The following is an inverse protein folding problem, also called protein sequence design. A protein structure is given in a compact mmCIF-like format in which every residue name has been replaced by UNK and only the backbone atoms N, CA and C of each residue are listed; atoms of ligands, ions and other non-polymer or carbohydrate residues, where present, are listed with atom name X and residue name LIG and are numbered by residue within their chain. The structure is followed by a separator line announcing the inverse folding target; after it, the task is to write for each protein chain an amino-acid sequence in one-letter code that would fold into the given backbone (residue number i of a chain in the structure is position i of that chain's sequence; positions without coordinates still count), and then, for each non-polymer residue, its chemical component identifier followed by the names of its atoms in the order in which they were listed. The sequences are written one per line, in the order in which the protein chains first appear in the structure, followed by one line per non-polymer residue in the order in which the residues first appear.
data_IF_664943133996
#
_entry.id   IF_664943133996
#
_cell.length_a   1.000
_cell.length_b   1.000
_cell.length_c   1.000
_cell.angle_alpha   90.00
_cell.angle_beta   90.00
_cell.angle_gamma   90.00
#
_symmetry.space_group_name_H-M   'P 1'
#
loop_
_entity.id
_entity.type
_entity.pdbx_description
1 polymer ?
#
# COMPACT_ATOMS: atom_id res chain seq x y z
N UNK A 1 -27.78 12.14 44.19
CA UNK A 1 -26.74 12.25 43.76
C UNK A 1 -26.29 10.56 43.00
N UNK A 2 -27.04 10.54 41.91
CA UNK A 2 -27.17 9.13 40.85
C UNK A 2 -27.16 9.59 39.00
N UNK A 3 -27.13 11.29 39.33
CA UNK A 3 -27.34 11.49 37.74
C UNK A 3 -25.88 12.05 37.48
N UNK A 4 -24.68 11.75 38.20
CA UNK A 4 -23.29 11.90 37.72
C UNK A 4 -22.59 11.07 37.38
N UNK A 5 -22.98 9.61 37.54
CA UNK A 5 -22.74 8.01 36.85
C UNK A 5 -22.54 8.18 35.73
N UNK A 6 -23.96 8.69 34.84
CA UNK A 6 -24.36 7.86 33.90
C UNK A 6 -24.11 8.91 32.61
N UNK A 7 -23.00 10.00 32.93
CA UNK A 7 -22.84 11.20 31.77
C UNK A 7 -21.50 10.73 31.77
N UNK A 8 -20.74 10.35 32.68
CA UNK A 8 -19.10 9.38 32.51
C UNK A 8 -19.26 8.47 31.77
N UNK A 9 -20.24 7.27 31.16
CA UNK A 9 -20.15 6.50 30.57
C UNK A 9 -20.05 6.56 29.09
N UNK A 10 -20.71 8.05 28.67
CA UNK A 10 -21.14 8.55 27.37
C UNK A 10 -19.75 8.88 26.30
N UNK A 11 -19.00 9.40 27.24
CA UNK A 11 -17.93 10.14 26.84
C UNK A 11 -16.41 9.70 26.73
N UNK A 12 -15.90 8.94 27.00
CA UNK A 12 -14.60 8.19 26.90
C UNK A 12 -14.21 6.42 26.73
N UNK A 13 -15.20 6.03 25.45
CA UNK A 13 -14.70 5.04 25.47
C UNK A 13 -12.96 4.98 24.59
N UNK A 14 -12.27 5.03 25.68
CA UNK A 14 -10.86 4.44 25.51
C UNK A 14 -10.33 3.21 25.36
N UNK A 15 -11.96 2.38 25.87
CA UNK A 15 -11.25 1.13 25.81
C UNK A 15 -12.48 0.05 26.16
N UNK A 16 -13.59 0.23 25.98
CA UNK A 16 -14.78 -0.23 26.54
C UNK A 16 -15.45 -0.87 25.61
N UNK A 17 -14.93 -2.38 25.15
CA UNK A 17 -15.43 -3.09 24.39
C UNK A 17 -15.17 -4.71 24.22
N UNK A 18 -13.78 -4.93 23.39
CA UNK A 18 -13.05 -5.82 23.36
C UNK A 18 -11.44 -5.26 24.12
N UNK A 19 -11.42 -4.70 24.73
CA UNK A 19 -9.80 -4.27 24.92
C UNK A 19 -9.47 -4.26 26.30
N UNK A 20 -10.09 -4.73 27.06
CA UNK A 20 -10.28 -4.85 28.61
C UNK A 20 -9.07 -5.01 29.15
N UNK A 21 -8.18 -6.18 28.58
CA UNK A 21 -7.23 -6.95 28.46
C UNK A 21 -6.00 -6.40 27.91
N UNK A 22 -6.11 -5.47 26.98
CA UNK A 22 -5.26 -5.50 26.34
C UNK A 22 -4.80 -3.39 26.13
N UNK A 23 -3.66 -3.48 26.58
CA UNK A 23 -3.19 -1.95 26.43
C UNK A 23 -4.29 -0.82 27.24
N UNK A 24 -4.81 -1.82 28.85
CA UNK A 24 -4.98 -1.21 29.90
C UNK A 24 -4.41 -0.79 30.43
N UNK A 25 -3.81 0.82 30.35
CA UNK A 25 -2.65 1.33 31.44
C UNK A 25 -2.90 1.54 32.83
N UNK A 26 -4.14 1.42 33.17
CA UNK A 26 -4.77 1.15 34.31
C UNK A 26 -4.26 0.86 35.52
N UNK A 27 -4.09 -0.48 34.68
CA UNK A 27 -3.69 -2.70 34.82
C UNK A 27 -2.14 -2.37 34.41
N UNK A 28 -1.65 -1.83 33.50
CA UNK A 28 -0.48 -2.17 33.39
C UNK A 28 0.66 -1.48 33.25
N UNK A 29 1.51 -1.70 34.22
CA UNK A 29 2.22 -0.70 35.02
C UNK A 29 3.39 -1.53 35.67
N UNK A 30 4.54 -0.94 35.28
CA UNK A 30 5.46 -1.45 36.62
C UNK A 30 5.39 -0.01 38.21
N UNK A 31 4.09 -0.56 39.10
CA UNK A 31 4.00 -0.04 40.72
C UNK A 31 4.87 -0.48 41.70
N UNK A 32 6.22 -0.24 41.29
CA UNK A 32 7.27 -0.62 42.47
C UNK A 32 8.04 -2.22 41.79
N UNK A 33 8.88 -1.84 43.33
CA UNK A 33 9.58 -3.29 43.54
C UNK A 33 10.21 -4.68 42.52
N UNK A 34 8.43 -5.22 42.65
CA UNK A 34 7.92 -6.15 42.13
C UNK A 34 6.84 -6.25 40.82
N UNK A 35 6.90 -6.60 39.67
CA UNK A 35 6.09 -6.57 38.23
C UNK A 35 5.21 -7.76 38.87
N UNK A 36 3.80 -7.31 37.97
CA UNK A 36 2.68 -7.58 38.10
C UNK A 36 2.72 -8.99 36.95
N UNK A 37 3.58 -10.18 37.33
CA UNK A 37 3.03 -10.87 35.94
C UNK A 37 1.80 -11.56 35.39
N UNK A 38 0.91 -11.19 36.47
CA UNK A 38 -0.33 -11.66 35.77
C UNK A 38 -1.20 -10.84 35.23
N UNK A 39 -0.64 -9.74 34.82
CA UNK A 39 -1.19 -8.53 34.05
C UNK A 39 0.05 -8.06 32.90
N UNK A 40 0.82 -8.94 32.25
CA UNK A 40 2.02 -9.02 31.16
C UNK A 40 1.30 -8.59 30.09
N UNK A 41 0.16 -8.74 29.53
CA UNK A 41 -0.28 -8.54 28.37
C UNK A 41 -0.42 -6.93 28.27
N UNK A 42 -1.34 -6.55 29.64
CA UNK A 42 -1.55 -4.73 29.75
C UNK A 42 -0.14 -4.39 29.47
N UNK A 43 0.94 -4.60 29.71
CA UNK A 43 2.45 -4.19 29.14
C UNK A 43 2.93 -4.05 28.16
N UNK A 44 2.55 -5.39 27.37
CA UNK A 44 2.91 -5.32 25.39
C UNK A 44 3.13 -4.32 24.95
N UNK A 45 4.10 -3.65 24.68
CA UNK A 45 4.65 -2.14 23.84
C UNK A 45 3.29 -2.30 22.30
N UNK A 46 3.15 -1.14 22.33
CA UNK A 46 2.73 -1.09 20.82
C UNK A 46 3.81 -0.97 19.59
N UNK A 47 3.57 -1.95 18.41
CA UNK A 47 4.96 -1.81 17.72
C UNK A 47 4.27 -1.89 16.44
N UNK A 48 4.60 -0.69 15.81
CA UNK A 48 3.59 0.25 14.70
C UNK A 48 4.02 -0.62 13.26
N UNK A 49 3.62 -1.19 12.60
CA UNK A 49 4.12 -2.08 11.09
C UNK A 49 4.43 -0.54 10.31
N UNK A 50 4.69 -0.76 9.37
CA UNK A 50 4.66 0.07 8.08
C UNK A 50 3.26 0.25 7.58
N UNK A 51 3.18 2.05 7.19
CA UNK A 51 1.87 2.19 7.09
C UNK A 51 1.56 2.01 5.73
N UNK A 52 -0.01 1.54 4.90
CA UNK A 52 -0.09 0.97 3.58
C UNK A 52 -0.75 1.88 3.21
N UNK A 53 -0.53 2.67 1.90
CA UNK A 53 -0.97 3.45 1.01
C UNK A 53 -1.61 3.40 -0.04
N UNK A 54 -3.00 3.75 -0.19
CA UNK A 54 -3.71 3.12 -1.23
C UNK A 54 -3.97 4.44 -2.02
N UNK A 55 -4.59 4.27 -2.93
CA UNK A 55 -4.81 5.49 -4.14
C UNK A 55 -6.41 5.56 -4.06
N UNK A 56 -6.90 6.44 -3.83
CA UNK A 56 -8.44 6.65 -3.89
C UNK A 56 -9.11 7.53 -5.16
N UNK A 57 -8.19 8.16 -5.39
CA UNK A 57 -8.63 8.94 -6.83
C UNK A 57 -7.09 9.25 -7.25
N UNK A 58 -6.76 9.47 -8.52
CA UNK A 58 -6.04 9.94 -9.42
C UNK A 58 -6.23 11.35 -9.92
N UNK A 59 -5.13 11.80 -10.13
CA UNK A 59 -5.76 13.59 -10.88
C UNK A 59 -6.24 13.07 -12.21
N UNK A 60 -7.33 14.44 -12.45
CA UNK A 60 -8.18 13.90 -13.75
C UNK A 60 -6.90 14.28 -14.71
N UNK A 61 -6.25 15.25 -14.46
CA UNK A 61 -5.16 15.81 -15.83
C UNK A 61 -4.49 14.10 -16.67
N UNK A 62 -4.32 13.46 -15.42
CA UNK A 62 -3.87 12.01 -16.06
C UNK A 62 -4.78 11.27 -16.79
N UNK A 63 -5.96 11.26 -16.82
CA UNK A 63 -7.46 10.98 -18.37
C UNK A 63 -6.62 10.95 -19.25
N UNK A 64 -6.18 11.91 -19.30
CA UNK A 64 -6.09 12.67 -21.05
C UNK A 64 -4.75 11.99 -21.18
N UNK A 65 -3.86 11.18 -20.50
CA UNK A 65 -2.40 11.09 -21.41
C UNK A 65 -2.75 9.39 -21.20
N UNK A 66 -2.00 8.62 -21.90
CA UNK A 66 -2.64 7.06 -22.13
C UNK A 66 -1.18 6.68 -21.17
N UNK A 67 -1.86 5.49 -20.07
CA UNK A 67 -0.99 4.88 -19.10
C UNK A 67 -0.39 5.64 -17.98
N UNK A 68 -0.88 7.22 -17.84
CA UNK A 68 -0.38 7.93 -16.37
C UNK A 68 -0.90 7.62 -15.59
N UNK A 69 -2.33 6.99 -15.42
CA UNK A 69 -3.06 6.41 -14.06
C UNK A 69 -2.67 5.53 -13.94
N UNK A 70 -2.22 4.66 -14.46
CA UNK A 70 -1.72 3.23 -14.22
C UNK A 70 -0.49 3.51 -13.50
N UNK A 71 0.46 4.03 -14.17
CA UNK A 71 1.78 4.39 -13.84
C UNK A 71 1.80 5.49 -12.19
N UNK A 72 1.06 5.95 -12.44
CA UNK A 72 0.88 6.88 -10.94
C UNK A 72 0.35 5.89 -9.52
N UNK A 73 -0.88 5.09 -9.82
CA UNK A 73 -1.09 4.42 -8.70
C UNK A 73 0.33 3.17 -8.55
N UNK A 74 0.87 2.45 -9.72
CA UNK A 74 1.74 1.43 -9.78
C UNK A 74 3.68 2.24 -8.85
N UNK A 75 3.14 3.23 -9.08
CA UNK A 75 4.48 3.96 -8.18
C UNK A 75 4.26 4.31 -7.21
N UNK A 76 3.15 4.90 -6.71
CA UNK A 76 3.02 5.13 -4.85
C UNK A 76 2.67 4.18 -4.06
N UNK A 77 1.99 3.24 -4.86
CA UNK A 77 1.25 2.06 -4.13
C UNK A 77 2.41 0.62 -4.22
N UNK A 78 3.39 0.60 -4.80
CA UNK A 78 4.17 -0.46 -5.18
C UNK A 78 5.65 -0.05 -4.73
N UNK A 79 6.39 1.00 -5.57
CA UNK A 79 7.28 1.23 -5.66
C UNK A 79 7.75 2.01 -4.78
N UNK A 80 6.98 2.18 -3.80
CA UNK A 80 7.84 3.47 -2.81
C UNK A 80 8.46 2.53 -1.49
N UNK A 81 9.26 2.73 -0.93
CA UNK A 81 9.86 2.13 -0.04
C UNK A 81 9.81 2.84 0.84
N UNK A 82 9.70 3.85 1.41
CA UNK A 82 8.92 4.31 2.96
C UNK A 82 8.12 5.99 2.61
N UNK A 83 7.34 6.50 3.17
CA UNK A 83 6.08 7.35 3.46
C UNK A 83 6.58 7.79 4.83
N UNK A 84 7.37 8.94 4.60
CA UNK A 84 7.44 9.91 5.85
C UNK A 84 6.39 11.09 6.23
N UNK A 85 6.61 11.59 7.64
CA UNK A 85 6.08 13.25 7.46
C UNK A 85 3.93 12.57 6.99
N UNK A 86 3.10 11.62 7.48
CA UNK A 86 1.83 11.51 7.53
C UNK A 86 1.76 12.18 8.52
N UNK A 87 2.30 11.91 9.87
CA UNK A 87 2.04 12.42 11.74
C UNK A 87 1.57 13.91 11.42
N UNK A 88 0.37 13.94 12.15
CA UNK A 88 -0.40 15.05 12.80
C UNK A 88 -0.39 15.61 14.61
N UNK A 89 0.22 16.95 14.21
CA UNK A 89 0.38 17.69 15.67
C UNK A 89 -0.63 18.16 15.97
N UNK A 90 -0.96 17.81 16.93
CA UNK A 90 -2.53 19.24 17.77
C UNK A 90 -1.89 20.40 18.59
N UNK A 91 -1.80 21.55 18.41
CA UNK A 91 -1.44 22.45 19.00
C UNK A 91 -1.91 23.30 19.69
N UNK A 92 -2.25 23.74 20.69
CA UNK A 92 -2.98 24.15 21.47
C UNK A 92 -2.56 26.33 21.47
N UNK A 93 -3.10 26.78 20.91
CA UNK A 93 -2.56 28.32 21.31
C UNK A 93 -2.99 28.94 22.47
N UNK A 94 -2.32 28.97 23.47
CA UNK A 94 -3.01 29.86 24.92
C UNK A 94 -2.84 31.21 24.27
N UNK A 95 -4.05 31.65 24.90
CA UNK A 95 -4.29 33.16 24.90
C UNK A 95 -4.12 34.19 26.33
N UNK A 96 -3.45 34.86 26.76
CA UNK A 96 -2.70 34.83 27.84
C UNK A 96 -3.96 36.78 28.60
N UNK A 97 -3.83 36.27 30.02
CA UNK A 97 -4.88 37.13 30.21
C UNK A 97 -4.41 37.82 31.45
N UNK A 98 -4.61 39.11 32.05
CA UNK A 98 -4.00 39.09 33.29
C UNK A 98 -4.40 38.64 34.31
N UNK A 99 -3.51 37.83 35.25
CA UNK A 99 -4.01 37.41 36.69
C UNK A 99 -3.90 38.44 37.69
N UNK A 100 -3.08 39.28 37.85
CA UNK A 100 -3.12 40.36 38.86
C UNK A 100 -2.17 41.62 37.99
N UNK A 101 -2.09 42.70 38.65
CA UNK A 101 -1.45 43.74 38.50
C UNK A 101 0.10 43.68 38.38
N UNK A 102 0.34 42.96 39.13
CA UNK A 102 1.94 42.37 39.48
C UNK A 102 2.70 41.64 38.25
N UNK A 103 2.00 41.75 37.13
CA UNK A 103 2.65 41.59 35.90
C UNK A 103 2.27 39.85 35.17
N UNK A 104 1.86 39.18 36.21
CA UNK A 104 1.74 37.99 35.74
C UNK A 104 -0.01 37.49 34.98
N UNK A 105 0.74 36.54 33.87
CA UNK A 105 -0.38 36.13 33.35
C UNK A 105 -0.90 34.71 33.25
N UNK A 106 -2.35 34.38 32.73
CA UNK A 106 -2.72 33.28 32.99
C UNK A 106 -2.99 32.82 31.76
N UNK A 107 -2.82 31.48 31.13
CA UNK A 107 -2.82 31.42 29.41
C UNK A 107 -4.04 30.17 29.52
N UNK A 108 -4.77 30.59 28.74
CA UNK A 108 -6.17 30.06 28.65
C UNK A 108 -6.32 29.63 27.19
N UNK A 109 -6.28 28.40 27.05
CA UNK A 109 -6.90 27.64 25.92
C UNK A 109 -7.42 28.23 24.81
N UNK A 110 -7.22 29.05 23.64
CA UNK A 110 -8.11 29.46 22.76
C UNK A 110 -8.62 29.15 21.81
N UNK A 111 -7.34 27.97 20.98
CA UNK A 111 -8.09 27.29 19.85
C UNK A 111 -6.93 26.07 19.55
N UNK A 112 -7.34 25.35 19.35
CA UNK A 112 -6.69 23.57 18.82
C UNK A 112 -6.07 23.96 17.35
N UNK A 113 -5.15 23.95 16.92
CA UNK A 113 -4.49 23.87 15.52
C UNK A 113 -3.82 22.11 15.17
N UNK A 114 -4.70 22.00 13.90
CA UNK A 114 -3.43 20.98 13.27
C UNK A 114 -2.35 21.22 12.83
N UNK A 115 -1.33 20.71 12.52
CA UNK A 115 -0.36 20.82 11.52
C UNK A 115 -1.00 20.50 10.48
N UNK A 116 -0.33 20.66 8.86
CA UNK A 116 -0.38 20.26 7.85
C UNK A 116 0.13 19.44 7.68
N UNK A 117 -0.14 17.73 6.99
CA UNK A 117 1.19 16.99 6.57
C UNK A 117 1.88 17.25 5.42
N UNK A 118 2.90 16.79 5.44
CA UNK A 118 3.88 17.05 4.25
C UNK A 118 4.20 15.62 4.02
N UNK A 119 3.87 14.85 3.38
CA UNK A 119 4.49 13.25 3.25
C UNK A 119 5.47 13.34 2.37
N UNK A 120 6.23 12.58 3.00
CA UNK A 120 7.73 12.42 1.88
C UNK A 120 7.87 10.92 1.03
N UNK A 121 7.55 10.93 -0.18
CA UNK A 121 7.59 9.78 -0.80
C UNK A 121 9.22 9.34 -0.84
N UNK A 122 9.95 7.90 -0.38
CA UNK A 122 11.08 7.93 -1.05
C UNK A 122 10.83 6.50 -1.70
N UNK A 123 11.71 6.63 -3.23
CA UNK A 123 11.95 5.71 -3.94
C UNK A 123 13.45 6.01 -4.74
N UNK A 124 13.46 4.30 -5.01
CA UNK A 124 14.59 4.21 -5.21
C UNK A 124 14.01 4.18 -7.16
N UNK A 125 15.30 5.10 -7.48
CA UNK A 125 15.34 5.13 -9.27
C UNK A 125 15.52 3.51 -10.16
N UNK A 126 14.49 3.74 -10.86
CA UNK A 126 14.99 2.18 -11.71
C UNK A 126 15.46 3.05 -13.16
N UNK A 127 16.03 1.97 -13.93
CA UNK A 127 16.75 2.26 -15.32
C UNK A 127 15.80 3.08 -16.10
N UNK A 128 16.42 4.28 -16.67
CA UNK A 128 15.74 5.20 -17.24
C UNK A 128 15.02 6.56 -16.97
N UNK A 129 15.43 6.46 -15.49
CA UNK A 129 14.88 8.00 -14.79
C UNK A 129 13.03 7.57 -14.92
N UNK A 130 12.49 7.02 -14.54
CA UNK A 130 10.83 7.10 -14.95
C UNK A 130 10.12 7.92 -13.73
N UNK A 131 11.08 8.07 -12.54
CA UNK A 131 10.03 8.54 -11.44
C UNK A 131 10.71 9.52 -11.57
N UNK A 132 11.67 10.10 -11.88
CA UNK A 132 11.99 11.86 -11.86
C UNK A 132 11.04 12.38 -13.12
N UNK A 133 10.80 11.40 -14.21
CA UNK A 133 10.86 12.05 -15.69
C UNK A 133 8.88 12.34 -15.00
N UNK A 134 8.71 11.37 -14.56
CA UNK A 134 7.15 11.15 -14.48
C UNK A 134 6.65 12.47 -13.55
N UNK A 135 6.87 12.82 -12.37
CA UNK A 135 7.26 13.65 -10.90
C UNK A 135 7.30 14.76 -11.69
N UNK A 136 8.15 15.26 -12.44
CA UNK A 136 8.64 16.78 -13.67
C UNK A 136 8.11 16.96 -14.15
N UNK A 137 7.18 16.18 -14.71
CA UNK A 137 5.62 16.22 -16.09
C UNK A 137 4.78 16.32 -14.95
N UNK A 138 4.72 15.98 -14.13
CA UNK A 138 3.56 16.37 -13.29
C UNK A 138 3.23 17.46 -12.97
N UNK A 139 5.28 17.98 -12.26
CA UNK A 139 5.27 19.56 -11.89
C UNK A 139 4.77 20.42 -12.92
N UNK A 140 5.64 20.19 -14.42
CA UNK A 140 5.19 20.97 -15.92
C UNK A 140 3.72 21.26 -16.28
N UNK A 141 3.16 19.86 -15.94
CA UNK A 141 1.56 19.97 -16.43
C UNK A 141 0.54 20.76 -14.93
N UNK A 142 0.85 21.03 -14.07
CA UNK A 142 0.72 21.63 -13.05
C UNK A 142 0.80 23.49 -13.28
N UNK A 143 1.95 23.64 -13.65
CA UNK A 143 2.71 25.28 -14.50
C UNK A 143 3.96 25.10 -14.41
N UNK A 144 3.87 25.52 -15.82
CA UNK A 144 4.70 25.36 -16.60
C UNK A 144 6.41 26.40 -16.37
N UNK A 145 7.43 25.93 -16.07
CA UNK A 145 8.45 26.78 -15.42
C UNK A 145 8.15 28.40 -16.36
N UNK A 146 8.22 28.23 -17.67
CA UNK A 146 8.52 29.24 -18.37
C UNK A 146 7.65 30.42 -18.58
N UNK A 147 6.36 29.71 -18.80
CA UNK A 147 5.16 29.79 -19.04
C UNK A 147 4.13 30.74 -17.81
N UNK A 148 4.23 30.35 -16.74
CA UNK A 148 3.83 30.06 -15.46
C UNK A 148 2.05 29.90 -15.90
N UNK A 149 2.21 28.84 -16.88
CA UNK A 149 0.46 27.85 -17.51
C UNK A 149 0.56 26.49 -17.52
N UNK A 150 -0.35 26.06 -17.07
CA UNK A 150 -0.56 24.34 -17.33
C UNK A 150 0.00 24.44 -18.95
N UNK A 151 0.90 23.10 -18.63
CA UNK A 151 1.16 22.48 -19.91
C UNK A 151 0.66 21.59 -20.76
N UNK A 152 -0.92 21.75 -20.51
CA UNK A 152 -1.69 21.06 -20.80
C UNK A 152 -1.88 20.94 -22.13
N UNK A 153 -2.22 22.08 -22.30
CA UNK A 153 -2.59 22.86 -23.82
C UNK A 153 -1.43 22.26 -25.13
N UNK A 154 -0.45 22.16 -24.49
CA UNK A 154 0.85 21.96 -25.43
C UNK A 154 0.93 20.01 -25.75
N UNK A 155 0.12 19.43 -24.49
CA UNK A 155 -0.23 18.11 -25.60
C UNK A 155 -1.46 17.29 -25.74
N UNK A 156 -2.35 18.30 -25.35
CA UNK A 156 -3.61 17.58 -25.83
C UNK A 156 -3.48 18.44 -27.32
N UNK A 157 -4.30 17.37 -28.23
CA UNK A 157 -4.66 17.90 -29.56
C UNK A 157 -5.84 19.22 -29.38
N UNK A 158 -5.93 20.47 -30.17
CA UNK A 158 -6.12 21.45 -30.69
C UNK A 158 -7.51 20.72 -30.96
N UNK A 159 -8.71 21.79 -30.00
CA UNK A 159 -10.10 21.39 -30.00
C UNK A 159 -10.46 20.68 -29.00
N UNK A 160 -9.30 19.91 -28.08
CA UNK A 160 -10.52 19.01 -27.23
C UNK A 160 -10.60 20.13 -25.87
N UNK A 161 -11.59 19.99 -25.22
CA UNK A 161 -12.42 21.08 -24.20
C UNK A 161 -11.41 20.31 -22.99
N UNK A 162 -10.35 21.37 -22.10
CA UNK A 162 -9.71 21.36 -20.89
C UNK A 162 -10.53 21.83 -20.35
N UNK A 163 -10.85 20.89 -19.02
CA UNK A 163 -11.91 21.48 -17.75
C UNK A 163 -10.55 22.33 -17.16
N UNK A 164 -11.48 23.55 -16.09
CA UNK A 164 -11.19 24.41 -15.62
C UNK A 164 -10.08 23.70 -15.03
N UNK A 165 -8.79 24.49 -14.40
CA UNK A 165 -7.28 24.05 -13.23
C UNK A 165 -7.98 23.90 -12.18
N UNK A 166 -8.12 23.21 -11.80
CA UNK A 166 -8.92 23.17 -10.00
C UNK A 166 -8.20 22.24 -9.31
N UNK A 167 -8.37 22.07 -8.12
CA UNK A 167 -7.61 21.64 -7.36
C UNK A 167 -7.57 19.56 -7.55
N UNK A 168 -9.14 19.21 -7.82
CA UNK A 168 -9.11 18.26 -8.60
C UNK A 168 -8.29 18.00 -9.51
N UNK A 169 -7.80 18.70 -10.62
CA UNK A 169 -7.92 18.18 -11.94
C UNK A 169 -6.03 17.90 -11.86
N UNK A 170 -5.62 18.11 -10.85
CA UNK A 170 -4.36 17.79 -10.68
C UNK A 170 -3.76 17.25 -9.42
N UNK A 171 -4.13 17.41 -8.75
CA UNK A 171 -4.39 16.14 -7.14
C UNK A 171 -4.15 15.11 -7.06
N UNK A 172 -4.03 13.94 -6.33
CA UNK A 172 -4.21 12.63 -6.63
C UNK A 172 -4.76 12.42 -4.59
N UNK A 173 -5.39 11.47 -4.45
CA UNK A 173 -6.27 11.38 -2.99
C UNK A 173 -5.49 10.05 -2.36
N UNK A 174 -5.01 9.82 -1.10
CA UNK A 174 -4.29 8.57 -0.79
C UNK A 174 -5.03 8.42 0.21
N UNK A 175 -5.23 7.12 0.81
CA UNK A 175 -5.77 6.49 2.11
C UNK A 175 -4.53 5.97 2.58
N UNK A 176 -4.31 6.33 3.90
CA UNK A 176 -3.03 5.43 4.94
C UNK A 176 -3.24 4.90 5.94
N UNK A 177 -3.47 3.20 6.03
CA UNK A 177 -3.82 2.41 7.03
C UNK A 177 -2.57 2.16 7.86
N UNK A 178 -3.17 2.29 8.90
CA UNK A 178 -1.66 1.50 10.40
C UNK A 178 -2.53 0.43 10.97
N UNK A 179 -1.93 -0.67 10.39
CA UNK A 179 -2.47 -1.64 10.62
C UNK A 179 -1.51 -2.04 12.13
N UNK A 180 -2.36 -3.28 13.00
CA UNK A 180 -1.77 -4.09 14.19
C UNK A 180 -0.94 -5.36 13.46
N UNK A 181 0.08 -5.73 14.26
CA UNK A 181 0.91 -7.08 13.77
C UNK A 181 -0.28 -8.14 13.08
N UNK A 182 -1.35 -8.23 13.85
CA UNK A 182 -2.55 -9.69 12.90
C UNK A 182 -2.63 -9.14 11.48
N UNK A 183 -2.64 -7.74 11.06
CA UNK A 183 -2.91 -7.46 9.37
C UNK A 183 -5.13 -7.56 9.56
N UNK A 184 -5.85 -7.90 10.27
CA UNK A 184 -6.65 -7.89 10.27
C UNK A 184 -7.32 -6.40 10.25
N UNK A 185 -8.42 -6.43 9.29
CA UNK A 185 -9.36 -4.90 9.19
C UNK A 185 -9.50 -4.53 10.30
N UNK A 186 -10.53 -5.35 11.47
CA UNK A 186 -11.11 -4.64 12.33
C UNK A 186 -10.00 -3.83 13.70
N UNK A 187 -8.51 -4.74 13.42
CA UNK A 187 -7.53 -4.41 14.21
C UNK A 187 -6.47 -2.76 13.84
N UNK A 188 -6.84 -2.03 13.05
CA UNK A 188 -6.54 -0.82 12.29
C UNK A 188 -6.36 0.17 13.62
N UNK A 189 -4.80 -0.18 13.67
CA UNK A 189 -4.85 1.16 14.85
C UNK A 189 -4.92 2.29 14.67
N UNK A 190 -5.29 3.05 12.98
CA UNK A 190 -5.65 4.11 12.47
C UNK A 190 -5.50 4.48 11.78
N UNK A 191 -6.05 5.66 10.71
CA UNK A 191 -5.85 5.47 9.41
C UNK A 191 -6.23 7.43 8.96
N UNK A 192 -5.27 7.62 7.76
CA UNK A 192 -5.27 9.20 7.93
C UNK A 192 -5.58 9.29 5.82
N UNK A 193 -6.38 10.40 6.04
CA UNK A 193 -7.08 10.09 4.29
C UNK A 193 -6.51 11.61 4.07
N UNK A 194 -5.87 11.69 3.40
CA UNK A 194 -5.21 13.01 2.48
C UNK A 194 -5.91 12.87 1.17
N UNK A 195 -6.14 14.33 0.79
CA UNK A 195 -6.94 14.91 -0.21
C UNK A 195 -6.15 15.47 -0.63
N UNK A 196 -6.36 16.33 -1.79
CA UNK A 196 -5.40 17.13 -2.90
C UNK A 196 -4.16 17.44 -2.96
N UNK A 197 -3.79 15.76 -2.59
CA UNK A 197 -2.15 15.74 -2.62
C UNK A 197 -1.10 15.85 -4.25
N UNK A 198 -0.32 17.06 -4.49
CA UNK A 198 0.36 16.77 -5.48
C UNK A 198 2.08 17.20 -4.91
N UNK A 199 2.98 16.80 -6.14
CA UNK A 199 4.13 17.58 -5.77
C UNK A 199 4.93 19.22 -6.11
N UNK A 200 5.31 18.83 -4.52
CA UNK A 200 6.21 20.47 -4.09
C UNK A 200 7.39 20.59 -4.61
N UNK A 201 8.09 19.57 -5.78
CA UNK A 201 9.08 19.43 -6.03
C UNK A 201 9.30 17.74 -6.45
N UNK A 202 9.98 18.35 -7.90
CA UNK A 202 10.71 16.77 -8.48
C UNK A 202 12.04 16.12 -8.50
N UNK A 203 12.62 17.29 -7.62
CA UNK A 203 14.06 16.76 -7.18
C UNK A 203 15.08 17.37 -8.63
N UNK A 204 16.49 17.21 -7.56
CA UNK A 204 17.47 17.13 -8.67
C UNK A 204 17.65 16.09 -9.57
N UNK A 205 18.26 16.39 -11.10
CA UNK A 205 18.40 15.07 -11.67
C UNK A 205 19.42 13.97 -11.31
N UNK A 206 20.41 14.58 -10.16
CA UNK A 206 21.83 13.83 -10.11
C UNK A 206 22.73 13.43 -10.67
N UNK A 207 23.07 14.32 -12.10
CA UNK A 207 24.07 14.09 -12.57
C UNK A 207 25.42 14.24 -11.66
N UNK A 208 26.44 13.36 -11.71
CA UNK A 208 27.74 13.64 -10.83
C UNK A 208 28.77 12.74 -11.79
N UNK A 209 29.96 12.97 -11.66
CA UNK A 209 30.83 11.73 -12.56
C UNK A 209 31.82 11.37 -10.99
N UNK A 210 32.16 10.62 -10.87
CA UNK A 210 32.52 9.88 -9.58
C UNK A 210 33.79 8.85 -10.30
N UNK A 211 34.89 8.76 -9.95
CA UNK A 211 35.62 7.89 -11.06
C UNK A 211 35.82 6.47 -10.00
N UNK A 212 35.10 5.47 -10.05
CA UNK A 212 35.17 4.14 -9.66
C UNK A 212 34.12 3.89 -8.75
N UNK A 213 33.01 3.77 -8.58
CA UNK A 213 32.24 3.61 -7.64
C UNK A 213 30.10 4.09 -8.51
N UNK A 214 29.59 3.52 -9.18
CA UNK A 214 28.42 3.53 -9.07
C UNK A 214 27.42 3.83 -8.23
N UNK A 215 26.25 4.71 -8.67
CA UNK A 215 25.78 5.64 -7.14
C UNK A 215 24.69 4.84 -7.84
N UNK A 216 23.86 4.27 -6.88
CA UNK A 216 21.98 4.34 -7.04
C UNK A 216 21.93 5.84 -6.78
N UNK A 217 20.66 5.95 -6.71
CA UNK A 217 19.88 6.99 -6.75
C UNK A 217 18.33 7.24 -6.14
N UNK A 218 18.53 7.23 -5.05
CA UNK A 218 17.10 7.59 -4.19
C UNK A 218 16.57 8.78 -4.51
N UNK A 219 15.29 8.76 -4.18
CA UNK A 219 14.14 10.25 -4.48
C UNK A 219 13.41 10.33 -3.25
N UNK A 220 13.46 11.73 -2.52
CA UNK A 220 12.69 11.72 -1.74
C UNK A 220 11.80 12.69 -2.48
N UNK A 221 10.23 12.38 -2.39
CA UNK A 221 9.46 13.96 -2.81
C UNK A 221 8.70 14.18 -2.15
N UNK A 222 8.05 14.95 -1.40
CA UNK A 222 7.64 16.18 -0.58
C UNK A 222 6.22 16.39 -1.37
N UNK A 223 5.24 15.69 -1.10
CA UNK A 223 3.60 16.30 -1.40
C UNK A 223 3.02 17.21 -0.24
N UNK A 224 2.20 17.86 -0.97
CA UNK A 224 1.12 19.30 -0.30
C UNK A 224 -0.09 18.61 -0.51
N UNK A 225 -0.56 18.53 0.89
CA UNK A 225 -2.19 17.81 1.00
C UNK A 225 -2.82 18.26 1.94
N UNK A 226 -4.06 17.64 1.70
CA UNK A 226 -5.13 18.28 3.02
C UNK A 226 -5.44 16.90 3.78
N UNK A 227 -5.46 16.75 5.46
CA UNK A 227 -5.57 16.17 6.19
C UNK A 227 -7.12 15.97 6.34
N UNK A 228 -7.77 14.31 5.97
CA UNK A 228 -9.22 13.99 6.88
C UNK A 228 -8.68 12.86 7.94
N UNK A 229 -8.85 13.32 9.56
CA UNK A 229 -8.93 12.25 10.15
C UNK A 229 -9.74 12.61 11.42
N UNK A 230 -10.64 11.17 11.23
CA UNK A 230 -11.46 11.61 12.26
C UNK A 230 -12.02 9.97 12.45
N UNK A 231 -12.98 9.56 13.26
CA UNK A 231 -13.26 8.09 13.07
C UNK A 231 -14.32 7.79 12.03
N UNK A 232 -14.79 8.36 11.27
CA UNK A 232 -15.09 7.78 9.98
C UNK A 232 -13.96 7.53 9.19
N UNK A 233 -12.97 7.95 9.03
CA UNK A 233 -11.63 8.17 8.44
C UNK A 233 -11.29 6.32 8.67
N UNK A 234 -11.49 6.32 10.06
CA UNK A 234 -11.10 4.71 9.85
C UNK A 234 -11.93 3.75 9.90
N UNK A 235 -13.04 3.55 10.05
CA UNK A 235 -13.97 3.23 9.46
C UNK A 235 -14.27 2.72 8.16
N UNK A 236 -14.03 3.90 7.16
CA UNK A 236 -13.54 3.50 5.76
C UNK A 236 -12.33 2.80 5.23
N UNK A 237 -11.07 3.05 6.41
CA UNK A 237 -9.84 2.38 6.28
C UNK A 237 -10.24 0.83 6.84
N UNK A 238 -11.45 0.45 7.27
CA UNK A 238 -11.63 -0.54 7.83
C UNK A 238 -12.20 -1.30 6.31
N UNK A 239 -13.10 -0.63 5.96
CA UNK A 239 -14.20 -1.06 4.77
C UNK A 239 -13.02 -1.55 3.78
N UNK A 240 -12.55 -0.47 3.13
CA UNK A 240 -11.12 -0.88 2.07
C UNK A 240 -10.23 -1.72 2.43
N UNK A 241 -9.52 -2.00 3.72
CA UNK A 241 -9.05 -3.07 3.76
C UNK A 241 -9.74 -4.58 3.50
N UNK A 242 -11.41 -4.71 4.12
CA UNK A 242 -11.90 -5.81 3.88
C UNK A 242 -12.13 -6.17 2.99
N UNK A 243 -12.49 -4.95 1.60
CA UNK A 243 -12.79 -5.41 0.15
C UNK A 243 -11.75 -5.79 -0.45
N UNK A 244 -10.65 -5.03 -0.18
CA UNK A 244 -9.17 -5.46 -1.04
C UNK A 244 -8.78 -6.72 -0.50
N UNK A 245 -9.19 -7.66 0.46
CA UNK A 245 -8.52 -8.34 1.03
C UNK A 245 -7.29 -9.14 1.28
N UNK A 246 -6.26 -7.50 2.11
CA UNK A 246 -5.41 -7.18 2.14
C UNK A 246 -4.55 -8.02 3.62
N UNK A 247 -5.67 -8.65 4.48
CA UNK A 247 -5.63 -9.55 5.53
C UNK A 247 -5.03 -11.00 4.89
N UNK A 248 -5.74 -11.91 3.87
CA UNK A 248 -5.73 -12.89 3.49
C UNK A 248 -4.50 -13.18 2.21
N UNK A 249 -3.23 -12.75 2.61
CA UNK A 249 -1.91 -12.79 2.36
C UNK A 249 -1.25 -14.10 2.96
N UNK A 250 -1.58 -15.03 1.54
CA UNK A 250 -1.01 -16.64 2.12
C UNK A 250 0.35 -16.51 1.72
N UNK A 251 1.68 -16.88 1.90
CA UNK A 251 2.43 -16.51 1.47
C UNK A 251 2.85 -18.00 0.85
N UNK A 252 2.18 -19.36 2.11
CA UNK A 252 2.22 -20.32 1.92
C UNK A 252 1.75 -20.98 0.19
N UNK A 253 0.73 -20.17 -0.01
CA UNK A 253 0.21 -20.61 -1.69
C UNK A 253 0.48 -19.56 -2.85
N UNK A 254 1.87 -19.14 -2.41
CA UNK A 254 2.02 -18.23 -3.60
C UNK A 254 2.57 -18.85 -4.86
N UNK A 255 1.71 -18.64 -6.12
CA UNK A 255 2.49 -19.43 -7.36
C UNK A 255 3.42 -19.13 -7.40
N UNK A 256 4.26 -19.98 -8.27
CA UNK A 256 5.50 -19.98 -8.67
C UNK A 256 5.65 -19.05 -9.89
N UNK A 257 6.33 -18.30 -10.17
CA UNK A 257 6.62 -17.50 -11.33
C UNK A 257 6.83 -18.53 -12.54
N UNK A 258 7.48 -19.42 -12.50
CA UNK A 258 7.26 -20.30 -13.67
C UNK A 258 7.05 -21.51 -13.70
N UNK A 259 5.86 -21.24 -13.92
CA UNK A 259 4.17 -22.48 -14.02
C UNK A 259 4.56 -23.21 -15.35
N UNK A 260 5.37 -23.02 -16.28
CA UNK A 260 5.96 -23.89 -17.40
C UNK A 260 7.74 -23.85 -17.37
N UNK A 261 7.82 -24.93 -17.58
CA UNK A 261 9.51 -25.25 -17.95
C UNK A 261 9.71 -23.96 -19.55
N UNK A 262 10.76 -23.11 -19.44
CA UNK A 262 11.18 -22.56 -20.56
C UNK A 262 11.05 -23.69 -21.76
N UNK A 263 10.31 -23.14 -22.82
CA UNK A 263 10.58 -23.96 -24.51
C UNK A 263 11.46 -24.34 -24.90
N UNK A 264 13.28 -23.65 -24.48
CA UNK A 264 14.27 -24.18 -24.86
C UNK A 264 14.93 -25.09 -24.01
N UNK A 265 14.39 -25.85 -22.92
CA UNK A 265 14.85 -26.67 -22.43
C UNK A 265 13.97 -27.57 -21.88
N UNK A 266 12.58 -27.74 -22.88
CA UNK A 266 11.19 -28.30 -22.01
C UNK A 266 11.58 -29.84 -23.03
N UNK A 267 12.19 -29.85 -23.96
CA UNK A 267 13.38 -31.29 -24.42
C UNK A 267 14.34 -32.09 -23.71
N UNK A 268 15.04 -31.28 -22.69
CA UNK A 268 16.20 -31.64 -22.22
C UNK A 268 15.73 -32.77 -20.52
N UNK A 269 16.77 -33.12 -20.27
CA UNK A 269 16.24 -34.11 -19.02
C UNK A 269 15.43 -34.80 -19.08
N UNK A 270 14.93 -34.87 -17.60
CA UNK A 270 14.45 -36.06 -17.34
C UNK A 270 12.53 -36.27 -18.08
N UNK A 271 12.22 -35.45 -18.87
CA UNK A 271 11.04 -34.99 -20.19
C UNK A 271 11.59 -36.18 -21.17
N UNK A 272 12.86 -35.75 -21.62
CA UNK A 272 13.48 -36.35 -22.61
C UNK A 272 13.34 -38.01 -22.20
N UNK A 273 14.19 -38.51 -21.43
CA UNK A 273 14.15 -39.37 -20.64
C UNK A 273 12.85 -40.41 -20.92
N UNK A 274 11.99 -39.51 -20.31
CA UNK A 274 10.87 -40.07 -20.10
C UNK A 274 9.92 -40.55 -21.65
N UNK A 275 10.39 -39.75 -22.53
CA UNK A 275 9.83 -39.57 -23.57
C UNK A 275 10.89 -40.85 -24.92
N UNK A 276 11.67 -40.89 -24.70
CA UNK A 276 12.77 -42.09 -25.22
C UNK A 276 11.64 -43.75 -24.18
N UNK A 277 11.97 -43.59 -23.22
CA UNK A 277 11.05 -44.36 -22.66
C UNK A 277 10.11 -44.91 -22.91
N UNK A 278 9.17 -44.12 -22.95
CA UNK A 278 7.99 -44.55 -23.38
C UNK A 278 7.76 -44.78 -24.92
N UNK A 279 8.76 -44.40 -25.91
CA UNK A 279 9.04 -44.83 -27.05
C UNK A 279 9.40 -46.16 -27.27
N UNK A 280 10.49 -46.50 -26.52
CA UNK A 280 11.40 -48.13 -26.03
C UNK A 280 9.85 -48.68 -25.36
N UNK A 281 8.95 -49.18 -24.25
CA UNK A 281 8.21 -49.01 -23.82
C UNK A 281 7.22 -49.35 -25.08
N UNK A 282 7.37 -49.62 -26.11
CA UNK A 282 6.15 -50.39 -27.15
C UNK A 282 6.43 -51.66 -26.92
N UNK A 283 4.72 -51.99 -26.33
CA UNK A 283 4.80 -53.76 -25.63
C UNK A 283 4.58 -54.74 -26.79
N UNK A 284 4.28 -54.39 -28.10
CA UNK A 284 4.55 -54.92 -29.03
C UNK A 284 6.00 -55.25 -29.67
N UNK A 285 7.12 -55.30 -28.87
CA UNK A 285 8.46 -55.52 -29.50
C UNK A 285 8.32 -56.92 -28.62
N UNK A 286 7.94 -56.69 -27.03
CA UNK A 286 8.06 -58.25 -26.04
C UNK A 286 7.28 -59.55 -26.81
N UNK A 287 6.90 -59.24 -27.82
CA UNK A 287 6.33 -60.29 -28.72
C UNK A 287 7.22 -60.29 -29.57
N UNK A 288 8.00 -61.18 -29.53
CA UNK A 288 8.66 -62.34 -30.05
C UNK A 288 8.27 -63.36 -30.54
N UNK A 289 8.72 -63.11 -32.31
CA UNK A 289 7.90 -63.99 -33.16
C UNK A 289 8.21 -65.88 -33.09
N UNK A 290 7.51 -66.10 -31.94
CA UNK A 290 7.13 -67.78 -32.34
C UNK A 290 6.00 -67.60 -33.31
N UNK A 291 6.56 -67.94 -33.96
CA UNK A 291 5.24 -68.79 -35.40
C UNK A 291 4.73 -69.67 -34.65
N UNK A 292 3.43 -69.20 -34.50
CA UNK A 292 2.54 -70.83 -34.05
C UNK A 292 1.99 -71.20 -35.70
N UNK A 293 2.24 -72.17 -35.84
CA UNK A 293 1.97 -73.10 -37.03
C UNK A 293 0.78 -73.02 -37.06
N UNK A 294 0.59 -72.87 -38.78
CA UNK A 294 -0.92 -72.39 -39.02
C UNK A 294 -1.96 -73.73 -38.52
N UNK A 295 -3.51 -73.68 -37.89
CA UNK A 295 -4.17 -74.18 -37.84
C UNK A 295 -4.65 -74.60 -36.58
N UNK A 296 -5.74 -74.09 -35.58
CA UNK A 296 -7.17 -74.36 -35.04
C UNK A 296 -8.41 -73.02 -35.33
N UNK A 297 -9.15 -73.40 -36.08
CA UNK A 297 -10.62 -72.65 -36.81
C UNK A 297 -11.09 -73.41 -35.17
N UNK A 298 -12.07 -71.63 -34.68
CA UNK A 298 -12.60 -71.72 -33.82
C UNK A 298 -13.06 -70.91 -33.98
N UNK A 299 -14.30 -70.35 -34.39
CA UNK A 299 -16.06 -70.66 -33.91
C UNK A 299 -16.30 -69.27 -33.56
N UNK A 300 -17.05 -68.60 -34.14
CA UNK A 300 -17.47 -66.67 -34.10
C UNK A 300 -18.53 -66.95 -33.13
N UNK A 301 -18.60 -65.55 -32.54
CA UNK A 301 -19.73 -64.64 -32.59
C UNK A 301 -19.80 -63.61 -32.88
N UNK A 302 -20.82 -62.85 -33.52
CA UNK A 302 -20.80 -61.48 -33.90
C UNK A 302 -22.25 -60.85 -32.95
N UNK A 303 -21.86 -59.46 -31.88
CA UNK A 303 -22.84 -58.96 -31.81
C UNK A 303 -22.56 -57.43 -31.37
N UNK A 304 -23.48 -56.83 -32.04
CA UNK A 304 -23.45 -55.68 -32.76
C UNK A 304 -24.24 -54.86 -31.36
N UNK A 305 -23.85 -53.60 -31.62
CA UNK A 305 -25.18 -52.67 -30.98
C UNK A 305 -25.65 -52.75 -30.35
N UNK A 306 -25.38 -51.79 -28.81
CA UNK A 306 -25.84 -50.98 -28.50
C UNK A 306 -25.62 -49.15 -28.02
#
# INVERSE_FOLDING_TARGET
MATTQALTRNSFRITAGDSMYRGNIEQGGQYGFIGHLNRIDAVTPLVMNPAIGIITSVPKIFRLIPGYPQFCKALFEVNTIGIDGIDVECNIEPGQAPASPDGQQINVPMANKRTQPTPTFRFVETTGNPVWGFINNWCTLMCDPETQYSSLSNIIRPGTYIAPHVLSDYSMTMLFIQFDKTLQPQNIIDAYFIVGMFPLSAGSAGFSKELGQPKTMERSIQMAGILQHNQNTRAVGVEIATQLGLHLIAPTFAQPVATMVDSGIQDMGLARDAAQDQNEFNPLSWGGNQKYPSGAVLGGVPLGEI
#
